data_IF_592635858244
#
_entry.id   IF_592635858244
#
_cell.length_a   1.000
_cell.length_b   1.000
_cell.length_c   1.000
_cell.angle_alpha   90.00
_cell.angle_beta   90.00
_cell.angle_gamma   90.00
#
_symmetry.space_group_name_H-M   'P 1'
#
loop_
_entity.id
_entity.type
_entity.pdbx_description
1 polymer ?
#
# COMPACT_ATOMS: atom_id res chain seq x y z
N UNK A 1 -6.55 -8.31 18.56
CA UNK A 1 -6.42 -9.25 17.54
C UNK A 1 -5.31 -7.85 16.11
N UNK A 2 -4.24 -7.78 15.99
CA UNK A 2 -3.62 -7.64 14.38
C UNK A 2 -4.16 -7.94 13.55
N UNK A 3 -4.14 -6.75 12.43
CA UNK A 3 -4.78 -7.37 11.22
C UNK A 3 -3.77 -7.18 10.07
N UNK A 4 -3.37 -8.52 8.98
CA UNK A 4 -2.47 -8.80 8.31
C UNK A 4 -2.38 -7.31 7.57
N UNK A 5 -1.16 -6.72 7.63
CA UNK A 5 -0.66 -6.20 6.80
C UNK A 5 -0.87 -5.93 5.36
N UNK A 6 -0.18 -7.27 4.71
CA UNK A 6 -0.72 -7.74 3.31
C UNK A 6 -1.83 -7.39 3.06
N UNK A 7 -2.84 -8.05 3.98
CA UNK A 7 -4.38 -8.18 3.55
C UNK A 7 -4.97 -6.50 3.71
N UNK A 8 -4.55 -5.83 4.40
CA UNK A 8 -5.33 -4.67 5.01
C UNK A 8 -4.47 -3.59 4.64
N UNK A 9 -5.47 -2.57 3.61
CA UNK A 9 -4.30 -1.51 3.71
C UNK A 9 -4.80 -0.47 4.32
N UNK A 10 -4.22 -0.29 5.64
CA UNK A 10 -4.73 1.00 6.39
C UNK A 10 -2.86 0.94 7.44
N UNK A 11 -2.18 2.06 7.55
CA UNK A 11 -1.47 2.69 8.18
C UNK A 11 -2.10 3.77 9.76
N UNK A 12 -1.73 4.22 10.23
CA UNK A 12 -1.97 5.50 11.51
C UNK A 12 -2.35 6.30 10.97
N UNK A 13 -2.24 7.24 9.60
CA UNK A 13 -2.99 7.85 8.97
C UNK A 13 -3.64 8.34 8.11
N UNK A 14 -3.75 6.88 7.54
CA UNK A 14 -4.35 6.33 5.92
C UNK A 14 -4.98 5.35 5.71
N UNK A 15 -6.20 4.82 5.28
CA UNK A 15 -6.78 3.26 5.16
C UNK A 15 -7.59 3.83 4.05
N UNK A 16 -7.59 2.33 3.29
CA UNK A 16 -8.76 2.28 2.41
C UNK A 16 -9.99 2.67 2.42
N UNK A 17 -11.17 3.26 1.83
CA UNK A 17 -12.29 3.43 1.66
C UNK A 17 -13.13 2.24 2.37
N UNK A 18 -13.23 0.91 1.83
CA UNK A 18 -13.94 -0.02 1.77
C UNK A 18 -13.68 -0.62 3.30
N UNK A 19 -12.51 -0.31 4.30
CA UNK A 19 -12.20 0.31 5.44
C UNK A 19 -13.13 0.95 6.59
N UNK A 20 -13.58 1.64 5.89
CA UNK A 20 -14.36 3.03 6.59
C UNK A 20 -15.49 2.11 8.00
N UNK A 21 -15.57 2.12 8.93
CA UNK A 21 -16.01 1.89 10.19
C UNK A 21 -15.63 0.66 10.46
N UNK A 22 -14.72 -0.03 9.78
CA UNK A 22 -13.86 -1.23 10.54
C UNK A 22 -12.36 -0.85 11.08
N UNK A 23 -11.78 -0.29 10.28
CA UNK A 23 -10.29 0.42 10.69
C UNK A 23 -10.60 2.16 11.15
N UNK A 24 -10.14 2.79 12.23
CA UNK A 24 -10.13 4.18 12.51
C UNK A 24 -8.41 4.94 12.23
N UNK A 25 -9.13 5.09 11.09
CA UNK A 25 -8.01 6.34 10.78
C UNK A 25 -8.26 7.60 10.01
N UNK A 26 -7.29 8.73 10.50
CA UNK A 26 -7.77 10.29 10.22
C UNK A 26 -8.53 10.52 8.68
N UNK A 27 -7.66 9.41 7.26
CA UNK A 27 -7.70 9.85 6.08
C UNK A 27 -8.36 8.61 6.04
N UNK A 28 -8.70 8.62 4.78
CA UNK A 28 -9.16 7.32 4.13
C UNK A 28 -9.10 7.87 2.21
N UNK A 29 -8.87 6.58 1.41
CA UNK A 29 -8.62 7.02 0.61
C UNK A 29 -9.16 5.49 -0.73
N UNK A 30 -10.24 6.11 -1.97
CA UNK A 30 -10.30 4.78 -2.31
C UNK A 30 -9.88 3.75 -3.56
N UNK A 31 -8.53 4.49 -3.21
CA UNK A 31 -7.34 4.32 -4.00
C UNK A 31 -7.32 4.67 -5.75
N UNK A 32 -6.39 4.21 -6.67
CA UNK A 32 -6.50 4.39 -8.03
C UNK A 32 -5.33 2.82 -8.65
N UNK A 33 -6.46 2.38 -9.60
CA UNK A 33 -6.03 1.06 -9.85
C UNK A 33 -4.39 1.46 -11.24
N UNK A 34 -3.82 0.95 -11.14
CA UNK A 34 -2.50 1.54 -11.90
C UNK A 34 -1.61 -0.29 -12.44
N UNK A 35 -0.75 -0.23 -13.04
CA UNK A 35 -0.14 -1.51 -13.21
C UNK A 35 1.19 -0.93 -13.28
N UNK A 36 1.76 -1.94 -12.95
CA UNK A 36 3.69 -2.32 -12.77
C UNK A 36 4.17 -1.87 -13.86
N UNK A 37 4.75 -0.43 -14.47
CA UNK A 37 5.66 -0.52 -15.57
C UNK A 37 7.62 -1.29 -15.42
N UNK A 38 7.79 -1.61 -14.09
CA UNK A 38 9.07 -2.26 -13.83
C UNK A 38 9.13 -3.48 -14.01
N UNK A 39 10.23 -4.19 -14.51
CA UNK A 39 10.20 -5.83 -14.83
C UNK A 39 9.93 -5.96 -13.53
N UNK A 40 10.19 -5.70 -11.85
CA UNK A 40 10.18 -6.20 -10.51
C UNK A 40 10.50 -4.76 -9.92
N UNK A 41 9.55 -4.62 -9.01
CA UNK A 41 8.59 -3.60 -8.46
C UNK A 41 8.93 -4.33 -6.32
N UNK A 42 9.82 -3.18 -6.21
CA UNK A 42 9.77 -4.60 -4.49
C UNK A 42 8.48 -3.77 -3.55
N UNK A 43 7.71 -4.76 -3.04
CA UNK A 43 7.21 -4.33 -1.67
C UNK A 43 7.80 -4.22 -0.41
N UNK A 44 7.83 -2.86 0.33
CA UNK A 44 8.82 -2.89 1.29
C UNK A 44 8.04 -2.96 2.42
N UNK A 45 8.31 -3.74 3.93
CA UNK A 45 7.58 -2.98 5.27
C UNK A 45 7.29 -1.74 5.88
N UNK A 46 7.58 -0.53 5.01
CA UNK A 46 7.90 0.42 5.35
C UNK A 46 8.71 0.97 4.21
N UNK A 47 8.13 2.39 4.04
CA UNK A 47 8.82 3.77 3.15
C UNK A 47 10.29 3.73 3.24
N UNK A 48 10.98 3.02 3.01
CA UNK A 48 12.00 3.39 2.97
C UNK A 48 12.77 1.97 2.37
N UNK A 49 14.20 2.50 1.56
CA UNK A 49 14.77 1.85 1.07
C UNK A 49 15.51 0.56 1.27
N UNK A 50 15.76 0.94 2.85
CA UNK A 50 16.57 -0.13 4.12
C UNK A 50 15.70 -0.61 4.30
N UNK A 51 13.96 -0.80 4.41
CA UNK A 51 13.47 -1.42 4.66
C UNK A 51 13.26 -3.19 4.85
N UNK A 52 13.15 -4.04 5.18
CA UNK A 52 12.48 -5.70 4.83
C UNK A 52 11.48 -5.27 3.66
N UNK A 53 12.20 -6.55 2.89
CA UNK A 53 11.63 -6.40 1.56
C UNK A 53 10.28 -8.13 1.46
N UNK A 54 9.33 -7.53 1.68
CA UNK A 54 8.15 -8.40 1.82
C UNK A 54 7.71 -9.67 0.61
N UNK A 55 7.55 -8.84 -0.66
CA UNK A 55 7.69 -9.77 -1.64
C UNK A 55 7.84 -8.36 -3.11
N UNK A 56 7.73 -9.09 -4.31
CA UNK A 56 7.82 -8.37 -5.05
C UNK A 56 6.74 -8.19 -5.94
N UNK A 57 6.24 -6.59 -6.88
CA UNK A 57 5.15 -7.14 -7.93
C UNK A 57 5.93 -7.07 -9.10
N UNK A 58 5.32 -7.47 -10.18
CA UNK A 58 5.51 -8.21 -11.38
C UNK A 58 5.39 -7.05 -12.62
N UNK A 59 5.95 -6.83 -13.60
CA UNK A 59 5.32 -6.05 -14.90
C UNK A 59 4.26 -7.13 -15.03
N UNK A 60 3.34 -5.30 -15.23
CA UNK A 60 2.10 -5.42 -15.64
C UNK A 60 1.12 -6.40 -14.40
N UNK A 61 1.07 -6.32 -13.96
CA UNK A 61 0.20 -6.47 -12.48
C UNK A 61 -0.24 -5.29 -11.87
N UNK A 62 -1.54 -5.62 -12.16
CA UNK A 62 -2.43 -4.29 -11.42
C UNK A 62 -2.45 -4.51 -10.10
N UNK A 63 -1.96 -3.05 -9.60
CA UNK A 63 -2.09 -2.52 -8.29
C UNK A 63 -3.40 -1.12 -8.33
N UNK A 64 -3.24 -1.23 -6.83
CA UNK A 64 -4.06 -0.17 -6.30
C UNK A 64 -3.46 0.71 -5.16
N UNK A 65 -2.92 1.86 -5.40
CA UNK A 65 -2.17 2.89 -4.90
C UNK A 65 -3.26 3.77 -4.14
N UNK A 66 -2.83 3.86 -2.92
CA UNK A 66 -3.74 4.79 -1.88
C UNK A 66 -3.32 6.17 -1.65
N UNK A 67 -1.59 5.87 -1.74
CA UNK A 67 -0.95 7.49 -1.70
C UNK A 67 0.08 7.87 -2.89
N UNK A 68 0.68 8.82 -2.95
CA UNK A 68 1.66 9.25 -3.27
C UNK A 68 2.89 9.87 -3.23
N UNK A 69 3.10 10.03 -1.79
CA UNK A 69 3.76 11.12 -1.34
C UNK A 69 4.96 11.24 -1.50
N UNK A 70 5.73 12.36 -1.83
CA UNK A 70 6.91 12.69 -3.21
C UNK A 70 8.39 12.02 -2.43
N UNK A 71 8.69 11.23 -1.41
CA UNK A 71 9.31 10.59 -0.99
C UNK A 71 9.59 8.66 -1.64
N UNK A 72 8.72 8.65 -2.15
CA UNK A 72 8.57 7.40 -3.08
C UNK A 72 7.84 5.99 -2.64
N UNK A 73 6.57 6.90 -2.53
CA UNK A 73 5.51 5.73 -2.09
C UNK A 73 4.05 5.67 -2.77
#
# INVERSE_FOLDING_TARGET
MSRDARLTAARADLAAESLRGLVAAPRYAAGIARMVAAPVAPLRRAPSAGASLDTEALLGETVTIYDTDGEGW
#
